data_IF_842013239244
#
_entry.id   IF_842013239244
#
_cell.length_a   1.000
_cell.length_b   1.000
_cell.length_c   1.000
_cell.angle_alpha   90.00
_cell.angle_beta   90.00
_cell.angle_gamma   90.00
#
_symmetry.space_group_name_H-M   'P 1'
#
loop_
_entity.id
_entity.type
_entity.pdbx_description
1 polymer ?
#
# COMPACT_ATOMS: atom_id res chain seq x y z
N UNK A 1 10.07 -22.39 22.83
CA UNK A 1 10.19 -20.61 23.33
C UNK A 1 9.69 -19.61 22.27
N UNK A 2 8.66 -18.65 23.06
CA UNK A 2 7.61 -17.62 22.49
C UNK A 2 8.98 -16.35 21.87
N UNK A 3 8.62 -16.14 20.55
CA UNK A 3 10.19 -15.34 20.13
C UNK A 3 9.32 -13.90 20.74
N UNK A 4 11.15 -13.36 21.57
CA UNK A 4 10.76 -12.33 22.53
C UNK A 4 10.81 -11.11 21.75
N UNK A 5 10.91 -10.91 20.70
CA UNK A 5 10.94 -9.94 19.81
C UNK A 5 9.66 -9.26 18.95
N UNK A 6 8.62 -10.15 19.37
CA UNK A 6 6.88 -9.79 19.32
C UNK A 6 6.60 -9.62 20.51
N UNK A 7 5.81 -8.53 20.30
CA UNK A 7 4.59 -8.20 21.51
C UNK A 7 3.51 -8.89 21.54
N UNK A 8 3.20 -8.44 22.97
CA UNK A 8 1.76 -9.30 23.05
C UNK A 8 0.63 -8.93 22.72
N UNK A 9 0.28 -10.45 21.98
CA UNK A 9 -0.72 -10.54 21.09
C UNK A 9 -0.60 -10.45 19.56
N UNK A 10 0.37 -10.28 19.13
CA UNK A 10 1.21 -10.14 17.86
C UNK A 10 1.04 -11.37 16.83
N UNK A 11 1.15 -12.64 17.32
CA UNK A 11 0.20 -13.60 16.98
C UNK A 11 -0.83 -13.91 16.33
N UNK A 12 -1.79 -13.87 17.85
CA UNK A 12 -3.24 -13.58 17.21
C UNK A 12 -3.52 -11.92 16.03
N UNK A 13 -3.19 -11.17 16.02
CA UNK A 13 -2.88 -10.11 14.74
C UNK A 13 -2.86 -10.90 13.54
N UNK A 14 -1.38 -11.47 13.33
CA UNK A 14 -0.96 -12.26 12.31
C UNK A 14 -2.03 -12.71 11.84
N UNK A 15 -2.56 -13.85 12.98
CA UNK A 15 -3.17 -15.10 12.29
C UNK A 15 -4.46 -14.54 12.14
N UNK A 16 -5.40 -13.51 12.16
CA UNK A 16 -6.55 -12.76 11.80
C UNK A 16 -6.52 -11.87 10.54
N UNK A 17 -5.04 -11.27 10.83
CA UNK A 17 -5.02 -10.49 9.44
C UNK A 17 -3.67 -11.06 8.43
N UNK A 18 -3.44 -12.12 7.90
CA UNK A 18 -2.46 -12.50 7.51
C UNK A 18 -1.90 -11.61 6.32
N UNK A 19 -0.61 -11.36 6.14
CA UNK A 19 -0.41 -10.25 4.89
C UNK A 19 -0.81 -10.74 3.02
N UNK A 20 -0.74 -12.25 3.18
CA UNK A 20 -1.45 -12.20 1.41
C UNK A 20 -2.47 -12.08 1.73
N UNK A 21 -3.84 -11.82 2.13
CA UNK A 21 -5.12 -11.47 2.07
C UNK A 21 -4.79 -9.73 2.24
N UNK A 22 -4.21 -9.00 2.87
CA UNK A 22 -4.29 -7.62 3.24
C UNK A 22 -3.86 -7.32 1.54
N UNK A 23 -2.71 -7.68 1.23
CA UNK A 23 -2.21 -7.42 -0.50
C UNK A 23 -3.14 -8.17 -1.31
N UNK A 24 -4.00 -8.84 -1.23
CA UNK A 24 -5.28 -9.15 -2.22
C UNK A 24 -5.98 -8.67 -2.42
N UNK A 25 -6.28 -7.64 -1.20
CA UNK A 25 -7.74 -6.73 -1.02
C UNK A 25 -6.54 -5.56 -1.39
N UNK A 26 -5.60 -5.09 -1.15
CA UNK A 26 -5.31 -3.75 -1.66
C UNK A 26 -5.06 -4.17 -3.41
N UNK A 27 -4.68 -5.19 -4.00
CA UNK A 27 -4.83 -5.51 -5.50
C UNK A 27 -6.03 -5.18 -6.15
N UNK A 28 -6.90 -5.65 -5.30
CA UNK A 28 -8.35 -5.80 -5.96
C UNK A 28 -8.93 -4.34 -5.88
N UNK A 29 -8.25 -3.59 -4.70
CA UNK A 29 -9.11 -2.25 -4.51
C UNK A 29 -8.08 -1.44 -6.02
N UNK A 30 -7.06 -1.60 -6.02
CA UNK A 30 -6.14 -0.54 -7.12
C UNK A 30 -6.85 -0.90 -8.19
N UNK A 31 -6.80 -2.21 -8.36
CA UNK A 31 -8.04 -2.29 -9.64
C UNK A 31 -8.70 -1.86 -10.08
N UNK A 32 -9.86 -1.74 -9.17
CA UNK A 32 -11.31 -1.87 -8.89
C UNK A 32 -11.18 0.25 -9.16
N UNK A 33 -10.17 0.78 -8.40
CA UNK A 33 -10.35 2.22 -8.97
C UNK A 33 -9.56 2.50 -9.55
N UNK A 34 -9.09 1.95 -10.51
CA UNK A 34 -8.15 2.23 -11.83
C UNK A 34 -6.68 3.28 -11.61
N UNK A 35 -6.66 2.93 -10.53
CA UNK A 35 -5.54 3.59 -10.19
C UNK A 35 -4.14 4.13 -10.96
N UNK A 36 -3.51 4.91 -10.59
CA UNK A 36 -2.63 5.64 -11.77
C UNK A 36 -1.35 6.17 -10.98
N UNK A 37 -0.28 5.37 -11.60
CA UNK A 37 0.84 6.07 -11.13
C UNK A 37 1.85 7.07 -11.47
N UNK A 38 2.19 8.07 -10.55
CA UNK A 38 2.62 9.16 -11.28
C UNK A 38 3.71 9.85 -11.05
N UNK A 39 4.92 8.95 -11.72
CA UNK A 39 6.08 9.52 -12.11
C UNK A 39 6.84 11.25 -11.49
N UNK A 40 7.38 11.19 -9.85
CA UNK A 40 7.55 12.09 -9.26
C UNK A 40 8.94 11.70 -9.43
N UNK A 41 10.09 12.51 -10.52
CA UNK A 41 11.53 12.45 -10.63
C UNK A 41 12.15 10.13 -9.93
N UNK A 42 12.12 10.17 -8.87
CA UNK A 42 12.66 8.52 -8.71
C UNK A 42 11.74 7.79 -8.20
N UNK A 43 10.21 8.10 -7.49
CA UNK A 43 9.43 7.73 -7.17
C UNK A 43 7.90 7.71 -7.74
N UNK A 44 6.98 7.10 -7.81
CA UNK A 44 5.80 7.02 -7.82
C UNK A 44 4.44 7.79 -7.01
N UNK A 45 4.21 8.75 -7.25
CA UNK A 45 3.00 9.29 -6.26
C UNK A 45 1.58 8.68 -7.04
N UNK A 46 0.92 7.79 -5.95
CA UNK A 46 -0.82 7.43 -5.94
C UNK A 46 -1.68 8.21 -5.34
N UNK A 47 -2.76 8.74 -6.17
CA UNK A 47 -3.96 9.35 -5.08
C UNK A 47 -4.22 8.34 -4.79
N UNK A 48 -4.53 8.33 -3.29
CA UNK A 48 -5.27 7.44 -2.58
C UNK A 48 -6.89 7.85 -1.85
N UNK A 49 -8.05 7.34 -1.77
CA UNK A 49 -8.92 7.42 -0.83
C UNK A 49 -8.69 6.44 0.83
N UNK A 50 -9.61 7.17 2.01
CA UNK A 50 -9.13 6.86 3.03
C UNK A 50 -9.52 5.37 3.23
N UNK A 51 -10.10 4.55 2.26
CA UNK A 51 -10.33 2.59 2.37
C UNK A 51 -8.44 2.44 1.95
N UNK A 52 -7.93 2.78 0.70
CA UNK A 52 -7.01 2.39 -0.21
C UNK A 52 -5.33 2.64 0.79
N UNK A 53 -5.65 4.14 1.62
CA UNK A 53 -4.41 4.69 2.89
C UNK A 53 -4.61 3.54 3.89
N UNK A 54 -5.40 3.01 4.90
CA UNK A 54 -5.57 1.86 5.44
C UNK A 54 -5.36 0.26 4.89
N UNK A 55 -4.72 0.41 3.65
CA UNK A 55 -4.98 -0.32 2.87
C UNK A 55 -2.90 -0.70 2.62
N UNK A 56 -2.84 0.95 2.18
CA UNK A 56 -1.36 0.76 2.18
C UNK A 56 -0.25 0.88 3.53
N UNK A 57 -1.10 1.39 4.79
CA UNK A 57 -0.45 1.44 5.69
C UNK A 57 -0.39 0.38 6.45
N UNK A 58 -1.74 -0.78 6.01
CA UNK A 58 -1.10 -2.55 6.69
C UNK A 58 -0.44 -3.25 5.32
N UNK A 59 -0.17 -2.81 4.87
CA UNK A 59 0.71 -3.98 3.82
C UNK A 59 2.14 -3.19 3.96
N UNK A 60 2.49 -2.20 4.64
CA UNK A 60 3.54 -1.38 4.67
C UNK A 60 3.88 -0.68 3.01
N UNK A 61 3.10 -0.61 1.98
CA UNK A 61 3.61 -0.05 1.11
C UNK A 61 3.98 1.10 0.89
N UNK A 62 5.04 1.78 0.32
CA UNK A 62 5.05 3.02 -0.12
C UNK A 62 5.22 4.21 1.56
N UNK A 63 5.06 5.72 1.25
CA UNK A 63 5.21 6.40 2.77
C UNK A 63 4.02 7.58 2.02
N UNK A 64 2.99 7.37 3.46
CA UNK A 64 2.31 9.19 2.92
C UNK A 64 2.79 10.17 3.08
N UNK A 65 1.97 10.81 2.05
CA UNK A 65 2.26 12.42 2.00
C UNK A 65 1.22 13.23 2.29
N UNK A 66 1.77 14.32 2.96
CA UNK A 66 0.40 15.02 3.78
C UNK A 66 0.92 16.15 2.21
N UNK A 67 -0.23 16.39 1.67
CA UNK A 67 -0.62 17.46 0.59
C UNK A 67 -1.31 18.80 1.44
N UNK A 68 -1.11 19.95 0.67
CA UNK A 68 -1.95 21.05 1.11
C UNK A 68 -3.26 21.41 0.36
N UNK A 69 -3.51 20.25 -0.27
CA UNK A 69 -5.24 19.74 -0.52
C UNK A 69 -5.98 19.45 0.25
N UNK A 70 -6.51 19.74 0.90
CA UNK A 70 -7.45 19.09 2.45
C UNK A 70 -7.87 17.54 2.07
N UNK A 71 -8.31 17.36 0.29
CA UNK A 71 -9.33 15.98 -0.01
C UNK A 71 -8.65 15.13 -0.75
N UNK A 72 -7.57 15.24 -0.89
CA UNK A 72 -6.76 14.23 -1.84
C UNK A 72 -5.55 13.38 -0.73
N UNK A 73 -5.68 12.80 -0.32
CA UNK A 73 -3.96 11.75 0.05
C UNK A 73 -3.22 11.20 -0.69
N UNK A 74 -2.39 11.41 -0.66
CA UNK A 74 -0.89 10.44 -1.85
C UNK A 74 0.10 10.23 -1.01
N UNK A 75 0.17 8.69 -1.91
CA UNK A 75 1.25 7.88 -1.29
C UNK A 75 2.39 7.88 -1.99
N UNK A 76 3.94 7.95 -1.69
CA UNK A 76 4.89 7.76 -2.04
C UNK A 76 5.56 6.34 -2.35
N UNK A 77 5.32 5.91 -3.29
CA UNK A 77 6.06 4.54 -3.81
C UNK A 77 7.35 4.67 -3.91
N UNK A 78 8.29 3.88 -3.66
CA UNK A 78 10.03 3.68 -3.60
C UNK A 78 9.97 2.83 -5.45
N UNK A 79 10.80 3.32 -6.40
CA UNK A 79 10.52 2.32 -7.54
C UNK A 79 10.74 0.57 -7.61
N UNK A 80 11.13 0.19 -6.74
CA UNK A 80 11.40 -1.45 -6.42
C UNK A 80 9.80 -1.47 -5.76
N UNK A 81 8.91 -1.11 -5.20
CA UNK A 81 7.26 -0.99 -4.86
C UNK A 81 6.48 -0.66 -5.83
N UNK A 82 6.72 0.56 -7.26
CA UNK A 82 6.27 0.59 -7.64
C UNK A 82 6.06 0.05 -8.94
N UNK A 83 7.50 -1.06 -9.34
CA UNK A 83 7.76 -1.96 -9.71
C UNK A 83 6.61 -3.67 -10.15
N UNK A 84 6.73 -3.71 -8.40
CA UNK A 84 6.12 -4.87 -7.41
C UNK A 84 4.73 -4.69 -7.79
N UNK A 85 4.26 -3.32 -7.96
CA UNK A 85 2.56 -2.94 -8.16
C UNK A 85 2.39 -3.14 -9.57
N UNK A 86 2.95 -2.95 -10.55
CA UNK A 86 2.54 -3.09 -11.98
C UNK A 86 2.61 -3.95 -12.17
N UNK A 87 3.73 -4.62 -11.96
CA UNK A 87 4.65 -6.28 -13.12
C UNK A 87 4.13 -7.46 -12.23
N UNK A 88 4.61 -7.44 -10.84
CA UNK A 88 4.03 -8.51 -10.39
C UNK A 88 3.01 -8.58 -9.60
N UNK A 89 1.99 -7.47 -9.44
CA UNK A 89 0.61 -7.88 -9.06
C UNK A 89 -0.62 -7.25 -10.39
N UNK A 90 0.41 -6.64 -10.86
CA UNK A 90 -0.41 -6.13 -12.08
C UNK A 90 -1.87 -5.43 -11.89
N UNK A 91 -1.95 -4.41 -10.97
CA UNK A 91 -2.74 -3.59 -10.24
C UNK A 91 -2.64 -1.84 -10.22
N UNK A 92 -1.55 -1.71 -10.79
CA UNK A 92 -1.28 -0.20 -11.16
C UNK A 92 -0.82 0.03 -12.30
N UNK A 93 -1.69 0.92 -12.83
CA UNK A 93 -1.07 1.24 -14.50
C UNK A 93 -0.22 2.63 -14.51
N UNK A 94 0.64 2.38 -15.39
CA UNK A 94 1.53 3.79 -15.33
C UNK A 94 0.39 4.79 -15.84
N UNK A 95 0.70 5.91 -15.53
CA UNK A 95 0.17 7.09 -16.19
C UNK A 95 0.52 7.84 -17.39
#
# INVERSE_FOLDING_TARGET
MKPRWKGKGSEAKASADPMYKIVSQLQSSLIRSEARGLLSSRNVLIEVDAELSDLFYRTCFGRWRITSQEEKQWFQLEMEEAFYLCYSLECLKEA
#
